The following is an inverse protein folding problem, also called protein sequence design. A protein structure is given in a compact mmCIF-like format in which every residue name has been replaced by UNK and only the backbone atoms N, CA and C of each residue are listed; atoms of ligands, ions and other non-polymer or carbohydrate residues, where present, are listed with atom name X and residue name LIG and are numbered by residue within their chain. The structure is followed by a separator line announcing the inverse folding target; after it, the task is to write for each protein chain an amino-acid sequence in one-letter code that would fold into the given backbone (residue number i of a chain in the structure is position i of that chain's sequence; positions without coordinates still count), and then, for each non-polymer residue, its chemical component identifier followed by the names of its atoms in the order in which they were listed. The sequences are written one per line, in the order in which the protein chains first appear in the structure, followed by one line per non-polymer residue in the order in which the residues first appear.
data_IF_022383915541
#
_entry.id   IF_022383915541
#
_cell.length_a   1.000
_cell.length_b   1.000
_cell.length_c   1.000
_cell.angle_alpha   90.00
_cell.angle_beta   90.00
_cell.angle_gamma   90.00
#
_symmetry.space_group_name_H-M   'P 1'
#
loop_
_entity.id
_entity.type
_entity.pdbx_description
1 polymer ?
#
# COMPACT_ATOMS: atom_id res chain seq x y z
N UNK A 1 10.12 6.14 15.15
CA UNK A 1 9.26 6.93 14.80
C UNK A 1 8.49 6.51 13.86
N UNK A 2 7.24 6.11 13.34
CA UNK A 2 6.43 5.06 12.50
C UNK A 2 6.43 6.21 11.54
N UNK A 3 6.42 5.76 10.06
CA UNK A 3 6.08 6.81 8.61
C UNK A 3 4.61 5.80 7.91
N UNK A 4 3.88 6.91 7.99
CA UNK A 4 3.09 6.63 7.02
C UNK A 4 3.30 6.99 5.78
N UNK A 5 2.52 5.84 4.35
CA UNK A 5 2.20 6.42 3.11
C UNK A 5 0.90 5.92 3.16
N UNK A 6 0.34 7.15 2.61
CA UNK A 6 -1.13 7.07 1.93
C UNK A 6 -1.50 6.51 0.25
N UNK A 7 -1.77 5.40 -0.40
CA UNK A 7 -2.10 5.27 -1.37
C UNK A 7 -3.45 5.75 -1.68
N UNK A 8 -3.92 6.93 -2.50
CA UNK A 8 -4.91 7.39 -3.24
C UNK A 8 -4.77 6.53 -4.63
N UNK A 9 -6.54 6.68 -5.08
CA UNK A 9 -6.35 6.48 -6.29
C UNK A 9 -7.33 7.06 -7.09
N UNK A 10 -7.00 7.88 -7.99
CA UNK A 10 -7.83 8.61 -9.16
C UNK A 10 -8.14 7.71 -10.15
N UNK A 11 -9.19 8.14 -11.36
CA UNK A 11 -9.80 7.80 -12.53
C UNK A 11 -10.77 6.25 -12.59
N UNK A 12 -10.00 5.83 -11.85
CA UNK A 12 -10.97 4.04 -11.82
C UNK A 12 -10.52 3.14 -11.22
N UNK A 13 -11.78 2.38 -10.82
CA UNK A 13 -11.84 1.48 -9.86
C UNK A 13 -10.85 0.37 -10.57
N UNK A 14 -10.46 -0.67 -10.10
CA UNK A 14 -9.56 -1.45 -10.75
C UNK A 14 -8.88 -1.91 -11.59
N UNK A 15 -7.72 -0.37 -11.20
CA UNK A 15 -6.57 -0.33 -12.15
C UNK A 15 -5.08 -1.09 -11.14
N UNK A 16 -5.65 -1.99 -10.05
CA UNK A 16 -4.80 -2.56 -9.92
C UNK A 16 -3.74 -1.58 -8.20
N UNK A 17 -4.38 -0.81 -7.61
CA UNK A 17 -3.83 -0.18 -6.50
C UNK A 17 -3.36 -1.24 -5.49
N UNK A 18 -4.49 -2.48 -5.17
CA UNK A 18 -3.96 -3.10 -4.10
C UNK A 18 -2.51 -4.06 -4.45
N UNK A 19 -2.69 -4.30 -5.66
CA UNK A 19 -1.10 -5.48 -5.96
C UNK A 19 0.06 -4.28 -6.16
N UNK A 20 0.10 -2.68 -6.47
CA UNK A 20 0.89 -1.99 -6.21
C UNK A 20 1.71 -1.55 -4.91
N UNK A 21 0.34 -1.59 -4.17
CA UNK A 21 0.68 -1.68 -2.65
C UNK A 21 1.53 -2.68 -2.16
N UNK A 22 1.13 -4.24 -2.44
CA UNK A 22 1.18 -5.60 -2.24
C UNK A 22 2.68 -5.93 -2.32
N UNK A 23 3.28 -5.13 -3.26
CA UNK A 23 4.36 -5.32 -4.01
C UNK A 23 5.08 -4.33 -3.87
N UNK A 24 5.23 -3.11 -3.19
CA UNK A 24 5.66 -2.01 -2.36
C UNK A 24 5.94 -2.35 -1.24
N UNK A 25 5.35 -3.27 -0.30
CA UNK A 25 5.04 -3.95 0.77
C UNK A 25 6.11 -4.61 1.11
N UNK A 26 6.15 -5.92 -0.15
CA UNK A 26 6.89 -6.67 -0.26
C UNK A 26 8.55 -6.50 -0.47
N UNK A 27 8.54 -5.30 -1.51
CA UNK A 27 10.07 -4.73 -1.46
C UNK A 27 10.51 -3.71 0.06
N UNK A 28 10.05 -3.24 0.58
CA UNK A 28 10.06 -3.19 2.33
C UNK A 28 10.25 -3.59 2.69
N UNK A 29 9.87 -4.57 2.99
CA UNK A 29 10.05 -6.45 3.98
C UNK A 29 11.55 -6.38 3.74
N UNK A 30 11.80 -6.83 2.24
CA UNK A 30 13.21 -7.45 1.76
C UNK A 30 14.19 -6.31 2.25
N UNK A 31 14.17 -5.22 2.27
CA UNK A 31 15.04 -4.18 2.88
C UNK A 31 14.85 -4.31 4.06
N UNK A 32 14.55 -4.85 5.18
CA UNK A 32 14.85 -4.96 6.80
C UNK A 32 13.85 -3.90 7.22
N UNK A 33 12.44 -3.58 6.40
CA UNK A 33 11.48 -2.38 7.37
C UNK A 33 10.49 -3.19 7.29
N UNK A 34 10.05 -2.90 8.82
CA UNK A 34 9.20 -3.40 9.21
C UNK A 34 7.78 -2.38 8.67
N UNK A 35 6.91 -2.97 7.99
CA UNK A 35 6.12 -2.42 7.49
C UNK A 35 4.56 -3.31 7.34
N UNK A 36 3.45 -2.52 7.79
CA UNK A 36 1.91 -2.85 8.13
C UNK A 36 1.32 -2.18 6.62
N UNK A 37 0.09 -2.82 6.14
CA UNK A 37 -0.84 -2.58 5.20
C UNK A 37 -2.17 -2.31 5.56
N UNK A 38 -2.68 -1.28 5.69
CA UNK A 38 -4.26 -0.73 6.12
C UNK A 38 -5.20 -1.04 4.31
N UNK A 39 -5.83 -1.35 4.27
CA UNK A 39 -7.11 -1.26 3.56
C UNK A 39 -8.25 -0.44 3.79
N UNK A 40 -8.60 0.48 3.39
CA UNK A 40 -9.76 1.74 3.41
C UNK A 40 -10.78 1.65 2.91
N UNK A 41 -11.61 1.23 3.47
CA UNK A 41 -12.93 0.62 2.10
C UNK A 41 -13.97 1.67 2.34
N UNK A 42 -14.35 2.14 1.58
CA UNK A 42 -15.44 3.51 2.33
C UNK A 42 -16.79 2.91 2.49
N UNK A 43 -16.87 1.26 2.25
CA UNK A 43 -18.32 0.78 1.96
C UNK A 43 -18.09 -0.41 3.33
#
# INVERSE_FOLDING_TARGET
MSKFIFVTGGVASSVGKGISVASLGRLLKNRGVSVSLMKLDPY
#
